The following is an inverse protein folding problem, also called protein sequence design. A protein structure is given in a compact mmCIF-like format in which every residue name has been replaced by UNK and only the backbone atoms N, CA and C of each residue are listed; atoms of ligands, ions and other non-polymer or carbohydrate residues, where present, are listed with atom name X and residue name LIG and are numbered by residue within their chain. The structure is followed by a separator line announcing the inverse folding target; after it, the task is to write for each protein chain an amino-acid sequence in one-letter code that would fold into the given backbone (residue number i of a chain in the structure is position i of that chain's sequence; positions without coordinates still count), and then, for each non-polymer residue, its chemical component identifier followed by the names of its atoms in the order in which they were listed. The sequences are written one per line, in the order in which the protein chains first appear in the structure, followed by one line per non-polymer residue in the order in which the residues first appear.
data_IF_449196029667
#
_entry.id   IF_449196029667
#
_cell.length_a   1.000
_cell.length_b   1.000
_cell.length_c   1.000
_cell.angle_alpha   90.00
_cell.angle_beta   90.00
_cell.angle_gamma   90.00
#
_symmetry.space_group_name_H-M   'P 1'
#
loop_
_entity.id
_entity.type
_entity.pdbx_description
1 polymer ?
#
# COMPACT_ATOMS: atom_id res chain seq x y z
N UNK A 1 4.80 -24.69 31.15
CA UNK A 1 4.44 -25.80 30.00
C UNK A 1 3.06 -25.07 29.13
N UNK A 2 1.98 -23.69 29.52
CA UNK A 2 1.31 -23.30 28.76
C UNK A 2 2.25 -21.62 27.92
N UNK A 3 3.05 -21.03 28.44
CA UNK A 3 3.77 -20.07 27.43
C UNK A 3 4.12 -21.07 26.75
N UNK A 4 5.08 -22.12 26.63
CA UNK A 4 5.89 -23.08 25.25
C UNK A 4 4.44 -23.48 24.32
N UNK A 5 3.61 -23.94 25.00
CA UNK A 5 2.34 -24.07 24.11
C UNK A 5 2.18 -23.07 23.31
N UNK A 6 1.82 -21.50 23.82
CA UNK A 6 1.41 -20.23 22.99
C UNK A 6 2.24 -20.23 22.06
N UNK A 7 3.68 -19.84 22.25
CA UNK A 7 4.62 -19.76 21.73
C UNK A 7 5.19 -20.87 20.55
N UNK A 8 4.66 -22.10 20.58
CA UNK A 8 4.37 -22.82 19.70
C UNK A 8 3.22 -23.14 18.60
N UNK A 9 1.99 -22.66 19.23
CA UNK A 9 0.92 -22.46 18.14
C UNK A 9 1.20 -21.27 17.51
N UNK A 10 2.11 -19.92 18.01
CA UNK A 10 2.04 -18.67 17.32
C UNK A 10 3.07 -19.13 16.21
N UNK A 11 4.30 -19.76 16.21
CA UNK A 11 5.23 -19.88 15.43
C UNK A 11 4.40 -20.50 14.38
N UNK A 12 3.77 -21.59 15.05
CA UNK A 12 3.35 -22.80 13.34
C UNK A 12 2.12 -21.62 13.10
N UNK A 13 1.19 -20.65 12.92
CA UNK A 13 0.60 -19.72 13.01
C UNK A 13 1.57 -18.94 11.45
N UNK A 14 2.40 -18.43 12.35
CA UNK A 14 3.34 -17.57 11.79
C UNK A 14 3.93 -18.50 10.22
N UNK A 15 4.44 -19.35 10.39
CA UNK A 15 4.92 -20.36 9.58
C UNK A 15 3.96 -20.99 8.69
N UNK A 16 2.78 -20.94 8.75
CA UNK A 16 1.72 -21.63 8.01
C UNK A 16 1.13 -20.28 6.83
N UNK A 17 1.09 -18.97 7.85
CA UNK A 17 0.45 -17.69 7.24
C UNK A 17 1.41 -16.93 6.26
N UNK A 18 2.46 -17.56 5.95
CA UNK A 18 3.59 -16.57 4.86
C UNK A 18 3.35 -17.26 3.57
N UNK A 19 2.21 -17.46 2.76
CA UNK A 19 1.58 -17.89 1.37
C UNK A 19 2.08 -17.25 0.79
N UNK A 20 3.62 -17.08 0.40
CA UNK A 20 4.54 -16.24 -0.78
C UNK A 20 5.99 -16.33 -0.46
N UNK A 21 6.40 -17.13 -1.56
CA UNK A 21 7.51 -17.18 -2.01
C UNK A 21 8.66 -15.81 -1.93
N UNK A 22 9.84 -15.77 -1.95
CA UNK A 22 10.74 -14.62 -1.88
C UNK A 22 10.66 -14.22 -3.36
N UNK A 23 10.53 -15.40 -4.54
CA UNK A 23 9.95 -14.23 -6.08
C UNK A 23 8.64 -13.86 -6.11
N UNK A 24 7.54 -14.35 -5.37
CA UNK A 24 6.01 -14.05 -5.68
C UNK A 24 6.32 -12.15 -4.50
N UNK A 25 6.81 -11.81 -3.47
CA UNK A 25 6.96 -11.06 -3.10
C UNK A 25 7.81 -9.77 -3.75
N UNK A 26 9.08 -10.51 -4.51
CA UNK A 26 9.47 -9.30 -5.54
C UNK A 26 8.59 -8.81 -6.23
N UNK A 27 8.08 -10.16 -7.30
CA UNK A 27 7.33 -9.82 -8.71
C UNK A 27 5.67 -8.78 -7.71
N UNK A 28 5.25 -8.93 -6.39
CA UNK A 28 4.94 -7.76 -6.11
C UNK A 28 5.36 -6.50 -5.63
N UNK A 29 6.49 -6.44 -4.85
CA UNK A 29 6.98 -4.75 -5.27
C UNK A 29 7.85 -4.59 -6.51
N UNK A 30 8.00 -5.03 -7.59
CA UNK A 30 8.30 -4.91 -8.69
C UNK A 30 7.15 -4.13 -9.32
N UNK A 31 5.88 -4.77 -9.02
CA UNK A 31 4.66 -4.24 -9.73
C UNK A 31 3.63 -3.50 -8.66
N UNK A 32 4.26 -2.00 -8.42
CA UNK A 32 3.29 -1.55 -7.54
C UNK A 32 2.54 -0.38 -8.41
N UNK A 33 1.15 -1.55 -8.82
CA UNK A 33 0.25 -0.99 -9.75
C UNK A 33 -1.07 -0.34 -8.48
N UNK A 34 -1.54 0.56 -8.45
CA UNK A 34 -2.41 1.12 -7.91
C UNK A 34 -2.98 0.01 -6.17
N UNK A 35 -2.46 0.80 -5.10
CA UNK A 35 -2.60 0.88 -3.30
C UNK A 35 -1.65 -0.43 -3.26
N UNK A 36 -0.59 -1.01 -4.23
CA UNK A 36 0.45 -2.16 -3.88
C UNK A 36 2.13 -1.70 -2.69
N UNK A 37 2.27 -0.45 -2.81
CA UNK A 37 3.09 -0.32 -2.51
C UNK A 37 3.64 -0.13 -0.83
N UNK A 38 4.88 0.15 0.21
CA UNK A 38 5.11 0.38 1.49
C UNK A 38 4.78 2.00 1.31
N UNK A 39 5.34 2.78 1.10
CA UNK A 39 5.23 4.09 0.56
C UNK A 39 3.70 4.44 0.17
N UNK A 40 3.13 3.90 -0.53
CA UNK A 40 1.63 4.61 -0.76
C UNK A 40 0.67 3.82 0.74
N UNK A 41 1.07 2.90 1.31
CA UNK A 41 0.76 2.71 2.72
C UNK A 41 0.96 3.73 3.71
N UNK A 42 2.20 3.80 3.90
CA UNK A 42 2.78 5.19 4.58
C UNK A 42 1.98 6.58 4.38
N UNK A 43 2.07 6.93 3.16
CA UNK A 43 1.07 8.01 2.74
C UNK A 43 0.19 7.98 3.28
N UNK A 44 -0.88 6.67 3.17
CA UNK A 44 -2.21 6.88 3.50
C UNK A 44 -2.80 7.17 5.39
N UNK A 45 -1.50 6.06 5.66
CA UNK A 45 -1.60 6.28 7.44
C UNK A 45 -1.27 7.38 7.76
N UNK A 46 -0.74 8.17 7.67
CA UNK A 46 0.42 9.87 7.71
C UNK A 46 -1.26 10.68 7.06
N UNK A 47 -1.66 10.32 6.35
CA UNK A 47 -2.61 11.04 6.11
C UNK A 47 -4.40 11.09 5.89
N UNK A 48 -4.66 9.61 6.81
CA UNK A 48 -5.66 9.27 7.08
C UNK A 48 -6.59 10.20 7.72
N UNK A 49 -8.15 9.53 6.75
CA UNK A 49 -9.50 10.58 7.39
C UNK A 49 -9.49 10.93 8.78
N UNK A 50 -9.97 12.08 8.99
CA UNK A 50 -9.84 13.00 10.14
C UNK A 50 -8.82 13.57 10.49
N UNK A 51 -7.61 13.36 9.84
CA UNK A 51 -6.40 14.17 10.46
C UNK A 51 -6.07 15.90 9.35
N UNK A 52 -5.17 16.38 9.84
CA UNK A 52 -4.83 17.10 9.16
C UNK A 52 -3.62 16.71 8.30
N UNK A 53 -4.26 16.88 6.66
CA UNK A 53 -3.20 15.89 5.51
C UNK A 53 -2.29 17.04 5.57
N UNK A 54 -0.63 16.42 5.66
CA UNK A 54 0.51 16.89 4.54
C UNK A 54 1.29 16.15 3.93
N UNK A 55 0.59 17.04 2.50
CA UNK A 55 1.25 15.85 1.59
C UNK A 55 2.35 17.70 0.98
N UNK A 56 3.18 16.89 0.50
CA UNK A 56 4.64 17.46 0.38
C UNK A 56 4.92 17.36 -1.05
N UNK A 57 6.03 18.17 -2.14
CA UNK A 57 6.02 17.85 -3.35
C UNK A 57 6.81 16.97 -3.87
N UNK A 58 7.40 15.90 -2.80
CA UNK A 58 8.04 15.13 -2.96
C UNK A 58 6.84 13.67 -2.61
N UNK A 59 6.02 13.87 -2.15
CA UNK A 59 4.92 12.98 -2.28
C UNK A 59 4.17 12.78 -3.34
N UNK A 60 4.08 14.17 -3.88
CA UNK A 60 3.07 14.25 -5.53
C UNK A 60 4.68 13.24 -6.52
N UNK A 61 5.27 13.82 -6.37
CA UNK A 61 6.79 12.90 -6.99
C UNK A 61 7.01 11.51 -7.12
N UNK A 62 6.88 10.90 -6.20
CA UNK A 62 6.77 9.84 -5.44
C UNK A 62 5.27 9.07 -6.22
N UNK A 63 4.13 9.64 -5.55
CA UNK A 63 3.10 9.00 -6.45
C UNK A 63 2.68 8.70 -7.72
N UNK A 64 3.03 9.33 -8.49
CA UNK A 64 3.44 9.76 -9.94
C UNK A 64 4.54 8.83 -10.38
N UNK A 65 5.37 8.29 -10.14
CA UNK A 65 6.79 7.48 -10.11
C UNK A 65 5.64 5.97 -9.96
N UNK A 66 5.21 5.77 -8.65
CA UNK A 66 4.15 4.71 -8.61
C UNK A 66 3.17 4.53 -8.60
N UNK A 67 2.53 5.33 -9.69
CA UNK A 67 1.23 5.31 -10.45
C UNK A 67 -0.15 5.30 -9.35
N UNK A 68 0.09 5.91 -8.48
CA UNK A 68 -0.33 5.50 -7.22
C UNK A 68 -2.31 5.89 -6.85
N UNK A 69 -2.48 6.79 -8.37
CA UNK A 69 -3.97 7.42 -8.72
C UNK A 69 -3.75 6.90 -10.36
N UNK A 70 -3.08 6.34 -10.70
CA UNK A 70 -3.49 5.35 -12.41
C UNK A 70 -2.63 6.27 -12.90
N UNK A 71 -3.08 6.01 -14.30
CA UNK A 71 -2.57 7.16 -15.45
C UNK A 71 -3.56 8.90 -15.60
N UNK A 72 -3.04 9.87 -15.24
CA UNK A 72 -3.29 11.21 -15.54
C UNK A 72 -3.78 10.57 -16.86
N UNK A 73 -5.05 11.20 -16.61
CA UNK A 73 -6.23 11.70 -18.14
C UNK A 73 -6.41 13.04 -17.88
N UNK A 74 -5.88 13.56 -19.29
CA UNK A 74 -6.80 14.73 -19.53
C UNK A 74 -8.13 14.70 -19.69
N UNK A 75 -8.89 15.74 -19.18
CA UNK A 75 -10.42 15.61 -19.46
C UNK A 75 -10.76 17.06 -19.45
N UNK A 76 -11.94 17.22 -20.65
CA UNK A 76 -12.27 18.61 -20.96
C UNK A 76 -13.44 18.59 -19.99
N UNK A 77 -13.33 20.29 -19.55
CA UNK A 77 -14.44 20.37 -18.43
C UNK A 77 -16.06 19.58 -18.40
N UNK A 78 -16.60 19.56 -19.78
CA UNK A 78 -17.48 19.19 -20.00
C UNK A 78 -17.74 17.69 -19.40
N UNK A 79 -16.58 17.14 -19.55
CA UNK A 79 -17.00 15.46 -19.18
C UNK A 79 -16.76 15.53 -17.37
N UNK A 80 -16.76 15.86 -16.84
CA UNK A 80 -16.82 15.88 -15.55
C UNK A 80 -18.08 16.31 -14.80
N UNK A 81 -18.66 14.94 -14.24
CA UNK A 81 -20.15 14.84 -13.84
C UNK A 81 -20.17 15.48 -12.79
N UNK A 82 -19.58 15.56 -11.75
CA UNK A 82 -19.78 15.87 -10.37
C UNK A 82 -19.50 17.55 -10.53
N UNK A 83 -20.62 18.02 -9.91
CA UNK A 83 -20.24 20.03 -9.74
C UNK A 83 -20.45 19.66 -8.49
#
# INVERSE_FOLDING_TARGET
MRGLRLLLVGATLVAVAGCATGEEWKIWRDNKTHFASGEHMGFSVRNREGTQARVTRQDIALAREQAWFGRPITVSQEQILER
#
